data_IF_261658172960
#
_entry.id   IF_261658172960
#
_cell.length_a   1.000
_cell.length_b   1.000
_cell.length_c   1.000
_cell.angle_alpha   90.00
_cell.angle_beta   90.00
_cell.angle_gamma   90.00
#
_symmetry.space_group_name_H-M   'P 1'
#
loop_
_entity.id
_entity.type
_entity.pdbx_description
1 polymer ?
#
# COMPACT_ATOMS: atom_id res chain seq x y z
N UNK A 1 19.68 -23.01 -6.05
CA UNK A 1 19.62 -22.51 -4.62
C UNK A 1 18.13 -22.48 -3.88
N UNK A 2 18.04 -23.02 -2.66
CA UNK A 2 16.57 -23.37 -2.19
C UNK A 2 16.12 -21.70 -1.93
N UNK A 3 14.74 -21.60 -1.77
CA UNK A 3 14.48 -20.50 -1.74
C UNK A 3 14.38 -20.20 0.34
N UNK A 4 14.25 -19.24 0.75
CA UNK A 4 14.42 -18.79 2.36
C UNK A 4 12.54 -19.44 2.63
N UNK A 5 12.51 -20.15 3.58
CA UNK A 5 11.40 -20.62 4.72
C UNK A 5 10.84 -19.52 5.61
N UNK A 6 11.62 -17.86 5.56
CA UNK A 6 11.21 -16.99 6.00
C UNK A 6 9.50 -17.26 6.61
N UNK A 7 9.08 -16.89 7.89
CA UNK A 7 7.74 -16.82 8.26
C UNK A 7 7.42 -15.27 8.30
N UNK A 8 6.50 -15.21 7.87
CA UNK A 8 6.35 -14.04 7.47
C UNK A 8 6.06 -13.01 8.31
N UNK A 9 5.11 -13.76 9.53
CA UNK A 9 4.69 -13.12 10.53
C UNK A 9 5.41 -12.49 11.40
N UNK A 10 6.91 -13.46 11.72
CA UNK A 10 7.86 -12.90 12.72
C UNK A 10 8.83 -11.69 12.10
N UNK A 11 8.32 -11.08 11.24
CA UNK A 11 9.45 -10.30 10.99
C UNK A 11 8.62 -8.95 11.25
N UNK A 12 9.88 -7.84 11.34
CA UNK A 12 9.66 -6.52 11.84
C UNK A 12 8.69 -5.51 10.96
N UNK A 13 9.00 -5.61 9.53
CA UNK A 13 7.78 -5.32 8.92
C UNK A 13 6.10 -6.22 9.08
N UNK A 14 6.38 -7.16 9.08
CA UNK A 14 4.95 -7.70 9.80
C UNK A 14 4.36 -7.18 11.21
N UNK A 15 4.95 -6.29 11.52
CA UNK A 15 4.62 -5.49 12.69
C UNK A 15 4.39 -4.76 12.82
N UNK A 16 5.37 -3.94 11.64
CA UNK A 16 4.98 -2.20 11.82
C UNK A 16 3.17 -2.45 10.73
N UNK A 17 3.44 -3.76 9.71
CA UNK A 17 2.08 -3.26 8.96
C UNK A 17 1.03 -3.61 9.52
N UNK A 18 0.62 -4.69 10.14
CA UNK A 18 -0.24 -4.30 12.09
C UNK A 18 -0.75 -3.18 12.55
N UNK A 19 1.08 -2.36 13.00
CA UNK A 19 0.44 -1.07 13.61
C UNK A 19 -0.30 -0.14 13.01
N UNK A 20 0.03 0.25 12.07
CA UNK A 20 -0.63 0.83 10.93
C UNK A 20 -1.25 0.35 9.93
N UNK A 21 -2.00 -0.58 9.98
CA UNK A 21 -3.32 -1.12 9.64
C UNK A 21 -4.68 -0.58 10.75
N UNK A 22 -3.96 -0.87 12.03
CA UNK A 22 -4.90 -0.37 13.20
C UNK A 22 -4.96 1.56 13.17
N UNK A 23 -3.65 1.80 12.62
CA UNK A 23 -3.90 3.55 12.46
C UNK A 23 -5.20 3.97 11.06
N UNK A 24 -4.97 3.23 10.07
CA UNK A 24 -5.75 3.71 8.81
C UNK A 24 -6.92 3.08 8.76
N UNK A 25 -7.29 1.89 9.66
CA UNK A 25 -8.02 1.00 9.34
C UNK A 25 -10.07 1.74 9.71
N UNK A 26 -9.51 2.98 10.16
CA UNK A 26 -11.20 3.68 10.14
C UNK A 26 -11.30 4.60 9.17
N UNK A 27 -9.91 5.22 8.25
CA UNK A 27 -10.04 6.29 6.99
C UNK A 27 -10.61 5.35 6.25
N UNK A 28 -11.34 6.48 5.51
CA UNK A 28 -12.27 6.00 3.96
C UNK A 28 -11.21 6.46 3.02
N UNK A 29 -11.84 5.62 1.61
CA UNK A 29 -10.81 5.77 0.14
C UNK A 29 -11.01 7.18 0.10
N UNK A 30 -11.95 7.83 0.39
CA UNK A 30 -12.38 9.20 -0.46
C UNK A 30 -11.88 10.42 0.29
N UNK A 31 -11.90 9.84 1.41
CA UNK A 31 -10.91 11.23 2.50
C UNK A 31 -9.13 10.85 1.92
N UNK A 32 -8.80 10.03 1.08
CA UNK A 32 -7.32 10.04 0.41
C UNK A 32 -6.89 10.75 -0.51
N UNK A 33 -8.26 10.80 -1.61
CA UNK A 33 -8.64 11.40 -2.47
C UNK A 33 -8.49 12.88 -2.23
N UNK A 34 -9.66 13.14 -1.14
CA UNK A 34 -9.55 14.45 -0.82
C UNK A 34 -8.65 15.09 -0.42
N UNK A 35 -7.94 14.62 0.58
CA UNK A 35 -6.41 15.04 1.11
C UNK A 35 -5.41 14.74 -0.03
N UNK A 36 -5.51 13.95 -0.98
CA UNK A 36 -4.08 14.01 -2.21
C UNK A 36 -5.00 13.43 -3.43
N UNK A 37 -4.71 15.36 -4.51
CA UNK A 37 -5.56 15.40 -5.56
C UNK A 37 -4.72 14.50 -6.40
N UNK A 38 -3.03 14.32 -6.17
CA UNK A 38 -2.18 13.77 -7.11
C UNK A 38 -2.40 11.90 -6.64
N UNK A 39 -3.26 11.29 -5.95
CA UNK A 39 -3.07 9.86 -5.41
C UNK A 39 -3.16 9.48 -7.05
N UNK A 40 -4.07 9.20 -7.80
CA UNK A 40 -4.25 8.60 -8.88
C UNK A 40 -2.77 8.23 -9.89
N UNK A 41 -2.03 9.58 -9.56
CA UNK A 41 -1.15 9.63 -10.57
C UNK A 41 0.10 8.95 -9.43
N UNK A 42 -0.01 9.34 -8.32
CA UNK A 42 1.31 8.60 -7.04
C UNK A 42 1.19 6.91 -7.30
N UNK A 43 -0.41 6.64 -7.15
CA UNK A 43 -0.21 5.17 -7.20
C UNK A 43 -0.65 4.85 -8.93
N UNK A 44 0.05 4.94 -9.63
CA UNK A 44 0.00 4.44 -11.12
C UNK A 44 1.52 3.77 -11.36
N UNK A 45 1.46 2.86 -12.07
CA UNK A 45 2.36 2.17 -12.81
C UNK A 45 2.14 2.54 -14.33
N UNK A 46 2.99 3.43 -15.40
CA UNK A 46 3.12 3.09 -16.66
C UNK A 46 4.07 2.34 -17.23
N UNK A 47 4.16 1.30 -17.91
CA UNK A 47 5.15 0.61 -18.46
C UNK A 47 4.85 0.25 -19.35
N UNK A 48 5.43 0.50 -21.22
CA UNK A 48 5.09 0.26 -21.72
C UNK A 48 3.71 0.63 -22.31
N UNK A 49 3.14 -0.10 -22.85
CA UNK A 49 1.08 -0.03 -23.36
C UNK A 49 0.59 -0.68 -21.79
N UNK A 50 1.03 -0.72 -21.13
CA UNK A 50 0.03 -1.08 -19.97
C UNK A 50 0.30 0.32 -18.89
N UNK A 51 -0.86 0.36 -18.27
CA UNK A 51 -1.51 0.97 -17.43
C UNK A 51 -2.24 0.26 -15.89
N UNK A 52 -1.29 0.53 -14.97
CA UNK A 52 -1.77 -0.19 -13.29
C UNK A 52 -2.22 0.86 -12.68
N UNK A 53 -3.05 1.03 -12.18
CA UNK A 53 -3.85 2.17 -11.41
C UNK A 53 -3.93 1.51 -9.86
N UNK A 54 -3.21 1.76 -8.88
CA UNK A 54 -3.46 0.88 -7.65
C UNK A 54 -3.86 1.85 -6.94
N UNK A 55 -4.38 3.08 -7.14
CA UNK A 55 -4.96 4.45 -6.27
C UNK A 55 -5.71 3.93 -5.85
N UNK A 56 -6.75 3.19 -5.89
CA UNK A 56 -8.03 2.74 -4.88
C UNK A 56 -7.31 1.29 -4.10
N UNK A 57 -6.57 1.39 -3.61
CA UNK A 57 -6.21 0.14 -2.69
C UNK A 57 -6.12 0.78 -1.21
N UNK A 58 -6.23 0.35 -0.49
CA UNK A 58 -6.04 0.88 0.90
C UNK A 58 -4.42 0.98 1.38
N UNK A 59 -3.94 1.46 0.72
CA UNK A 59 -2.55 1.82 1.19
C UNK A 59 -2.44 3.30 0.98
N UNK A 60 -1.07 3.71 1.92
CA UNK A 60 -0.48 4.77 1.64
C UNK A 60 0.86 5.00 1.43
N UNK A 61 1.29 6.27 1.29
CA UNK A 61 3.33 6.31 1.52
C UNK A 61 4.00 5.58 2.57
N UNK A 62 3.44 5.57 3.70
CA UNK A 62 3.85 4.41 4.61
C UNK A 62 3.68 3.11 4.42
N UNK A 63 2.85 2.51 3.67
CA UNK A 63 2.55 1.06 3.77
C UNK A 63 3.31 0.64 2.79
#
# INVERSE_FOLDING_TARGET
>A
MALQNINPTSTNAWQKLKAHFEEISSLHMLDWFDKNPNRAKDFTIKWEDFYVDFSKNRINAET
#
